data_IF_894452832806
#
_entry.id   IF_894452832806
#
_cell.length_a   1.000
_cell.length_b   1.000
_cell.length_c   1.000
_cell.angle_alpha   90.00
_cell.angle_beta   90.00
_cell.angle_gamma   90.00
#
_symmetry.space_group_name_H-M   'P 1'
#
loop_
_entity.id
_entity.type
_entity.pdbx_description
1 polymer ?
#
# COMPACT_ATOMS: atom_id res chain seq x y z
N UNK A 1 4.43 -9.32 52.38
CA UNK A 1 4.50 -7.86 51.44
C UNK A 1 5.00 -8.32 49.79
N UNK A 2 6.26 -8.78 50.05
CA UNK A 2 6.72 -9.17 48.91
C UNK A 2 6.38 -10.33 47.76
N UNK A 3 5.68 -11.05 48.51
CA UNK A 3 4.74 -12.11 47.16
C UNK A 3 3.48 -11.44 46.51
N UNK A 4 2.78 -10.52 47.41
CA UNK A 4 1.95 -9.67 46.59
C UNK A 4 2.32 -8.65 45.72
N UNK A 5 3.81 -8.35 45.66
CA UNK A 5 4.12 -7.13 44.86
C UNK A 5 4.71 -7.94 43.44
N UNK A 6 4.96 -9.10 43.95
CA UNK A 6 5.30 -10.01 42.24
C UNK A 6 3.98 -10.06 41.88
N UNK A 7 2.88 -10.53 41.88
CA UNK A 7 1.79 -11.00 41.65
C UNK A 7 1.41 -9.37 40.97
N UNK A 8 1.24 -8.48 41.37
CA UNK A 8 0.97 -7.34 40.69
C UNK A 8 1.66 -6.75 39.51
N UNK A 9 3.10 -6.86 39.87
CA UNK A 9 3.93 -6.52 38.89
C UNK A 9 3.47 -7.44 37.47
N UNK A 10 3.49 -8.93 37.79
CA UNK A 10 3.20 -9.90 36.78
C UNK A 10 1.18 -9.64 36.04
N UNK A 11 0.42 -9.15 36.95
CA UNK A 11 -0.79 -8.63 36.75
C UNK A 11 -0.46 -7.12 35.19
N UNK A 12 0.14 -6.10 35.98
CA UNK A 12 0.68 -5.09 35.11
C UNK A 12 1.01 -5.28 33.88
N UNK A 13 2.30 -6.05 33.84
CA UNK A 13 2.30 -6.89 32.70
C UNK A 13 1.96 -7.22 31.68
N UNK A 14 0.94 -7.72 32.19
CA UNK A 14 0.03 -9.22 31.21
C UNK A 14 -1.25 -8.16 30.49
N UNK A 15 -1.49 -6.70 31.67
CA UNK A 15 -2.83 -6.24 30.86
C UNK A 15 -1.68 -4.87 30.36
N UNK A 16 -0.72 -4.71 30.20
CA UNK A 16 0.02 -3.72 29.56
C UNK A 16 0.13 -4.06 28.18
N UNK A 17 0.70 -5.91 27.65
CA UNK A 17 0.56 -6.41 26.54
C UNK A 17 -0.64 -6.77 26.17
N UNK A 18 -1.44 -6.95 26.58
CA UNK A 18 -3.19 -6.89 26.01
C UNK A 18 -3.21 -5.65 25.46
N UNK A 19 -3.04 -4.62 26.36
CA UNK A 19 -3.41 -3.13 25.67
C UNK A 19 -2.17 -2.76 24.26
N UNK A 20 -0.93 -3.35 24.27
CA UNK A 20 -0.44 -3.25 23.35
C UNK A 20 -0.72 -4.14 22.32
N UNK A 21 -1.53 -5.75 22.26
CA UNK A 21 -1.77 -6.44 21.37
C UNK A 21 -3.52 -5.83 21.01
N UNK A 22 -4.07 -5.23 21.60
CA UNK A 22 -5.28 -4.46 21.14
C UNK A 22 -4.68 -3.53 20.06
N UNK A 23 -4.14 -2.64 20.31
CA UNK A 23 -3.35 -1.58 19.77
C UNK A 23 -2.77 -2.56 17.94
N UNK A 24 -2.62 -3.62 18.34
CA UNK A 24 -2.01 -3.95 17.06
C UNK A 24 -3.34 -4.26 16.32
N UNK A 25 -4.20 -5.35 16.88
CA UNK A 25 -5.53 -5.61 15.90
C UNK A 25 -6.18 -4.24 15.19
N UNK A 26 -6.29 -3.63 16.01
CA UNK A 26 -6.83 -2.14 14.91
C UNK A 26 -6.24 -1.61 13.91
N UNK A 27 -5.39 -2.27 13.08
CA UNK A 27 -5.62 -1.92 11.96
C UNK A 27 -6.11 -2.57 10.79
N UNK A 28 -7.52 -1.96 10.65
CA UNK A 28 -8.31 -2.51 9.14
C UNK A 28 -6.59 -2.45 8.47
N UNK A 29 -6.21 -3.39 8.30
CA UNK A 29 -5.01 -3.54 7.10
C UNK A 29 -5.63 -3.98 5.61
N UNK A 30 -6.65 -3.31 5.12
CA UNK A 30 -6.62 -3.44 3.87
C UNK A 30 -5.15 -3.74 3.22
N UNK A 31 -4.82 -4.68 2.96
CA UNK A 31 -3.11 -5.02 2.77
C UNK A 31 -3.21 -4.18 1.16
N UNK A 32 -2.70 -2.78 1.46
CA UNK A 32 -2.10 -1.91 0.54
C UNK A 32 -0.84 -2.20 0.37
N UNK A 33 -0.20 -2.72 -1.04
CA UNK A 33 0.88 -3.04 -1.20
C UNK A 33 1.94 -2.22 -2.29
N UNK A 34 2.44 -1.51 -2.09
CA UNK A 34 3.17 -0.42 -3.28
C UNK A 34 4.30 -1.51 -3.90
N UNK A 35 3.67 -1.19 -5.12
CA UNK A 35 4.27 -1.42 -6.50
C UNK A 35 5.09 -0.36 -7.44
N UNK A 36 5.87 -0.82 -8.01
CA UNK A 36 6.49 0.47 -9.26
C UNK A 36 5.52 0.56 -10.06
N UNK A 37 5.46 2.16 -10.55
CA UNK A 37 4.36 2.02 -11.62
C UNK A 37 4.22 1.82 -12.98
N UNK A 38 3.54 1.26 -13.49
CA UNK A 38 3.27 0.77 -14.71
C UNK A 38 3.08 1.92 -16.04
N UNK A 39 4.65 1.80 -16.26
CA UNK A 39 4.49 3.03 -17.99
C UNK A 39 4.74 4.47 -18.34
N UNK A 40 6.08 4.57 -16.92
CA UNK A 40 6.16 5.48 -17.65
C UNK A 40 8.10 5.09 -17.53
N UNK A 41 8.44 4.43 -17.57
CA UNK A 41 9.98 4.13 -18.11
C UNK A 41 10.18 4.57 -19.57
N UNK A 42 10.16 5.74 -19.82
CA UNK A 42 10.99 6.82 -20.81
C UNK A 42 12.42 6.51 -20.53
N UNK A 43 13.29 7.80 -21.46
CA UNK A 43 14.42 7.44 -21.25
C UNK A 43 14.91 8.67 -20.16
N UNK A 44 14.51 8.01 -19.40
CA UNK A 44 15.45 8.12 -18.00
C UNK A 44 16.60 8.55 -18.00
N UNK A 45 17.61 8.93 -17.28
CA UNK A 45 18.79 9.19 -17.15
C UNK A 45 19.50 7.42 -17.17
N UNK A 46 20.08 7.08 -17.91
CA UNK A 46 21.03 5.79 -17.81
C UNK A 46 22.16 5.87 -17.08
N UNK A 47 21.60 6.00 -15.53
CA UNK A 47 22.32 5.80 -14.30
C UNK A 47 21.47 5.16 -13.00
N UNK A 48 22.24 4.39 -11.96
CA UNK A 48 21.53 3.70 -10.91
C UNK A 48 21.68 5.28 -10.09
N UNK A 49 20.52 5.89 -9.48
CA UNK A 49 20.07 6.62 -8.51
C UNK A 49 20.08 6.05 -7.25
N UNK A 50 19.28 4.74 -7.42
CA UNK A 50 19.51 3.65 -6.24
C UNK A 50 19.42 1.72 -6.57
N UNK A 51 19.54 1.69 -5.29
CA UNK A 51 20.26 -0.15 -5.96
C UNK A 51 19.12 -0.93 -5.18
N UNK A 52 18.36 -0.25 -3.98
CA UNK A 52 17.00 -0.71 -3.48
C UNK A 52 15.89 0.63 -2.66
N UNK A 53 14.90 -0.43 -2.15
CA UNK A 53 14.38 0.94 -1.46
C UNK A 53 14.68 1.36 -0.76
N UNK A 54 15.84 0.86 0.11
CA UNK A 54 16.16 1.48 1.56
C UNK A 54 17.21 2.92 0.69
N UNK A 55 17.82 2.71 -0.29
CA UNK A 55 18.51 4.10 -0.75
C UNK A 55 17.44 5.01 -0.85
N UNK A 56 16.38 4.98 -0.93
CA UNK A 56 15.48 6.24 -1.11
C UNK A 56 15.02 6.89 -0.16
N UNK A 57 15.02 8.31 0.17
CA UNK A 57 15.01 9.11 1.00
C UNK A 57 13.50 8.79 2.13
N UNK A 58 12.68 8.04 1.24
CA UNK A 58 11.38 7.58 2.01
C UNK A 58 11.26 6.32 1.59
N UNK A 59 11.54 5.34 2.47
CA UNK A 59 11.30 4.03 1.63
C UNK A 59 9.62 3.45 1.89
N UNK A 60 9.25 4.51 2.36
CA UNK A 60 7.60 3.57 2.51
C UNK A 60 6.50 4.17 1.48
N UNK A 61 6.85 5.90 0.72
CA UNK A 61 6.32 6.39 0.04
C UNK A 61 7.43 6.68 -1.69
N UNK A 62 8.45 6.08 -1.44
CA UNK A 62 9.14 6.21 -2.69
C UNK A 62 9.73 4.53 -2.88
N UNK A 63 9.83 4.01 -4.02
CA UNK A 63 10.47 2.68 -4.35
C UNK A 63 11.87 2.94 -5.51
N UNK A 64 12.75 1.99 -5.03
CA UNK A 64 13.47 1.94 -6.35
C UNK A 64 13.35 1.14 -7.31
N UNK A 65 12.84 1.72 -8.66
CA UNK A 65 12.30 1.59 -9.77
C UNK A 65 12.79 1.72 -11.15
N UNK A 66 13.22 0.16 -11.94
CA UNK A 66 13.85 0.68 -12.98
C UNK A 66 13.53 1.58 -14.05
N UNK A 67 13.80 2.37 -14.69
CA UNK A 67 13.79 2.49 -15.51
C UNK A 67 13.80 2.49 -17.13
N UNK A 68 14.37 1.39 -17.18
CA UNK A 68 14.35 0.38 -18.47
C UNK A 68 16.12 0.47 -18.68
N UNK A 69 17.08 1.44 -18.44
CA UNK A 69 18.66 1.19 -18.27
C UNK A 69 19.27 1.42 -16.84
N UNK A 70 19.18 2.12 -16.13
CA UNK A 70 19.00 2.40 -14.80
C UNK A 70 18.06 2.38 -13.82
N UNK A 71 18.25 2.98 -12.27
CA UNK A 71 17.85 3.02 -11.38
C UNK A 71 17.25 4.16 -10.40
N UNK A 72 15.58 4.34 -10.38
CA UNK A 72 15.64 5.85 -9.69
C UNK A 72 14.24 5.79 -8.45
N UNK A 73 14.58 6.32 -7.59
CA UNK A 73 13.38 6.58 -6.54
C UNK A 73 12.40 7.11 -7.22
N UNK A 74 11.25 6.21 -7.21
CA UNK A 74 9.85 6.67 -7.81
C UNK A 74 8.39 6.83 -6.49
N UNK A 75 7.23 7.56 -6.53
CA UNK A 75 6.45 7.40 -5.88
C UNK A 75 5.89 6.11 -6.26
N UNK A 76 5.45 4.61 -5.41
CA UNK A 76 5.02 3.63 -6.29
C UNK A 76 3.40 3.12 -6.11
N UNK A 77 3.01 2.51 -7.21
CA UNK A 77 1.42 2.68 -7.33
C UNK A 77 0.66 1.31 -5.95
N UNK A 78 -0.46 2.08 -5.30
CA UNK A 78 -0.72 1.09 -4.14
C UNK A 78 -1.76 0.47 -4.99
N UNK A 79 -1.35 -0.96 -4.78
CA UNK A 79 -2.54 -2.16 -4.74
C UNK A 79 -2.90 -2.48 -3.84
N UNK A 80 -4.60 -2.17 -4.10
CA UNK A 80 -5.40 -3.23 -2.90
C UNK A 80 -5.56 -4.47 -3.27
N UNK A 81 -5.75 -5.44 -2.05
CA UNK A 81 -6.63 -6.44 -2.07
C UNK A 81 -7.62 -7.03 -2.77
N UNK A 82 -8.09 -8.06 -3.27
CA UNK A 82 -9.20 -8.71 -3.90
C UNK A 82 -8.87 -8.60 -5.53
N UNK A 83 -9.68 -8.64 -6.27
CA UNK A 83 -9.71 -8.27 -8.15
C UNK A 83 -10.53 -7.83 -8.65
N UNK A 84 -10.83 -7.56 -9.71
CA UNK A 84 -11.53 -6.57 -10.40
C UNK A 84 -12.68 -7.31 -11.05
N UNK A 85 -13.80 -7.04 -10.76
CA UNK A 85 -15.03 -8.27 -11.26
C UNK A 85 -14.44 -7.91 -12.71
N UNK A 86 -15.84 -8.06 -13.95
CA UNK A 86 -16.28 -8.02 -15.45
C UNK A 86 -16.46 -6.53 -15.33
N UNK A 87 -15.74 -5.53 -16.41
CA UNK A 87 -15.84 -4.23 -16.81
C UNK A 87 -17.02 -4.17 -17.10
N UNK A 88 -17.58 -2.97 -16.02
CA UNK A 88 -19.03 -2.13 -15.56
C UNK A 88 -19.47 -1.32 -16.87
N UNK A 89 -20.68 -1.29 -17.32
CA UNK A 89 -21.32 -0.50 -18.39
C UNK A 89 -20.79 0.88 -17.74
N UNK A 90 -19.65 1.85 -18.60
CA UNK A 90 -19.65 3.35 -18.25
C UNK A 90 -20.21 4.09 -19.49
N UNK A 91 -21.45 5.18 -18.83
CA UNK A 91 -22.20 5.85 -19.13
C UNK A 91 -21.03 6.89 -20.27
N UNK A 92 -19.96 7.58 -19.86
CA UNK A 92 -19.04 8.51 -20.13
C UNK A 92 -17.58 7.67 -20.18
N UNK A 93 -17.09 8.21 -21.41
CA UNK A 93 -15.55 7.68 -21.29
C UNK A 93 -14.27 8.34 -20.88
N UNK A 94 -13.90 7.82 -19.49
CA UNK A 94 -13.18 8.66 -18.78
C UNK A 94 -12.26 7.78 -17.37
N UNK A 95 -10.93 8.27 -17.63
CA UNK A 95 -9.84 7.93 -16.40
C UNK A 95 -10.67 8.44 -15.26
N UNK A 96 -11.11 8.06 -14.09
CA UNK A 96 -11.41 8.62 -13.41
C UNK A 96 -10.39 8.12 -12.14
N UNK A 97 -9.43 6.70 -12.44
CA UNK A 97 -8.48 6.57 -11.60
C UNK A 97 -7.30 5.71 -12.33
N UNK A 98 -6.20 5.94 -11.94
CA UNK A 98 -4.77 5.35 -12.25
C UNK A 98 -4.33 3.93 -11.62
N UNK A 99 -4.60 4.22 -10.70
CA UNK A 99 -4.30 2.90 -9.49
C UNK A 99 -5.29 3.10 -8.29
N UNK A 100 -5.37 1.82 -7.79
CA UNK A 100 -6.56 1.56 -6.29
C UNK A 100 -5.93 2.69 -5.71
N UNK A 101 -4.65 3.18 -4.92
CA UNK A 101 -4.70 3.86 -4.39
C UNK A 101 -5.46 5.16 -4.50
N UNK A 102 -5.76 5.68 -5.93
CA UNK A 102 -6.39 6.64 -5.59
C UNK A 102 -8.33 6.58 -5.73
N UNK A 103 -8.22 5.07 -5.00
CA UNK A 103 -9.93 4.86 -5.02
C UNK A 103 -10.08 4.75 -3.48
N UNK A 104 -10.90 5.45 -2.87
CA UNK A 104 -11.33 5.30 -1.09
C UNK A 104 -11.50 4.00 -0.52
N UNK A 105 -11.13 3.71 0.50
CA UNK A 105 -10.99 2.28 1.16
C UNK A 105 -10.68 1.31 0.43
N UNK A 106 -11.37 0.52 0.73
CA UNK A 106 -10.80 -1.28 -0.12
C UNK A 106 -11.24 -1.32 -1.57
N UNK A 107 -11.97 -0.10 -2.41
CA UNK A 107 -12.24 -0.14 -3.62
C UNK A 107 -10.54 0.07 -4.90
N UNK A 108 -10.52 -0.37 -5.89
CA UNK A 108 -9.97 -1.06 -6.75
C UNK A 108 -10.21 -0.18 -8.20
N UNK A 109 -9.32 0.30 -8.28
CA UNK A 109 -9.32 1.24 -9.66
C UNK A 109 -9.48 0.16 -10.85
N UNK A 110 -10.44 -0.21 -11.36
CA UNK A 110 -10.74 -0.55 -12.66
C UNK A 110 -11.71 -0.63 -13.67
N UNK A 111 -10.97 -1.43 -14.81
CA UNK A 111 -11.57 -1.49 -16.02
C UNK A 111 -12.81 -1.31 -16.27
N UNK A 112 -13.65 0.15 -17.01
CA UNK A 112 -15.13 -0.33 -17.37
C UNK A 112 -14.78 -0.46 -18.89
N UNK A 113 -16.40 -0.30 -19.59
CA UNK A 113 -16.30 -0.52 -20.83
C UNK A 113 -15.44 0.46 -21.83
N UNK A 114 -15.31 1.90 -21.03
CA UNK A 114 -14.54 2.73 -21.32
C UNK A 114 -13.83 3.21 -20.58
N UNK A 115 -12.37 3.25 -19.91
CA UNK A 115 -12.02 4.15 -19.13
C UNK A 115 -11.69 2.89 -18.12
N UNK A 116 -11.64 3.91 -17.05
CA UNK A 116 -11.10 3.09 -15.65
C UNK A 116 -12.19 3.61 -14.52
N UNK A 117 -12.70 3.11 -13.63
CA UNK A 117 -12.96 3.56 -12.26
C UNK A 117 -12.94 3.24 -11.44
N UNK A 118 -13.21 3.68 -9.87
CA UNK A 118 -13.11 2.49 -8.71
C UNK A 118 -14.62 1.90 -8.36
N UNK A 119 -14.56 0.49 -7.97
CA UNK A 119 -14.82 -0.59 -7.68
C UNK A 119 -14.75 -1.32 -6.62
N UNK A 120 -15.69 -1.96 -6.25
CA UNK A 120 -15.37 -2.84 -5.02
C UNK A 120 -14.75 -4.07 -5.22
N UNK A 121 -13.71 -4.68 -4.89
CA UNK A 121 -13.23 -6.19 -5.46
C UNK A 121 -14.22 -6.70 -5.09
N UNK A 122 -13.75 -7.98 -6.00
CA UNK A 122 -14.45 -9.30 -5.92
C UNK A 122 -14.14 -10.60 -4.94
#
# INVERSE_FOLDING_TARGET
RDADMEKLCLLLLTLVALLHCRTSLAGDVASKFAVCPWNYWGPGPCIDLCRDDSDCPDPVLSKCCSNGCGHQCTEPYIVKTGLCGPPKGAFICAEYCAHDGHCPGNQKCCRTTCGHACSEPC
#
